data_IF_706014196650
#
_entry.id   IF_706014196650
#
_cell.length_a   1.000
_cell.length_b   1.000
_cell.length_c   1.000
_cell.angle_alpha   90.00
_cell.angle_beta   90.00
_cell.angle_gamma   90.00
#
_symmetry.space_group_name_H-M   'P 1'
#
loop_
_entity.id
_entity.type
_entity.pdbx_description
1 polymer ?
#
# COMPACT_ATOMS: atom_id res chain seq x y z
N UNK A 1 6.96 -7.72 -12.18
CA UNK A 1 7.26 -8.35 -10.51
C UNK A 1 5.91 -8.34 -9.65
N UNK A 2 5.60 -9.39 -8.48
CA UNK A 2 4.64 -9.61 -8.16
C UNK A 2 4.71 -8.68 -6.67
N UNK A 3 3.38 -8.05 -6.20
CA UNK A 3 3.44 -7.72 -5.05
C UNK A 3 1.93 -7.95 -4.39
N UNK A 4 1.29 -7.44 -3.35
CA UNK A 4 0.50 -8.22 -2.22
C UNK A 4 0.24 -7.19 -1.94
N UNK A 5 -1.65 -7.42 -1.51
CA UNK A 5 -2.65 -6.60 -0.80
C UNK A 5 -3.63 -7.31 -0.37
N UNK A 6 -4.16 -6.93 0.91
CA UNK A 6 -4.79 -7.40 2.12
C UNK A 6 -5.85 -6.98 2.06
N UNK A 7 -7.11 -7.13 2.26
CA UNK A 7 -8.21 -6.15 2.20
C UNK A 7 -9.35 -7.06 2.66
N UNK A 8 -10.34 -6.22 2.36
CA UNK A 8 -12.21 -7.23 2.84
C UNK A 8 -12.54 -7.67 1.39
N UNK A 9 -13.22 -8.19 1.42
CA UNK A 9 -13.35 -9.90 0.10
C UNK A 9 -14.20 -8.69 -0.80
N UNK A 10 -14.98 -7.37 -0.04
CA UNK A 10 -15.67 -6.68 -1.55
C UNK A 10 -15.12 -5.51 -2.37
N UNK A 11 -13.32 -5.86 -1.71
CA UNK A 11 -12.99 -4.84 -2.76
C UNK A 11 -11.66 -5.58 -3.28
N UNK A 12 -11.70 -6.55 -3.31
CA UNK A 12 -10.46 -7.34 -3.55
C UNK A 12 -10.58 -6.89 -5.16
N UNK A 13 -10.51 -6.79 -5.73
CA UNK A 13 -10.91 -6.62 -7.45
C UNK A 13 -10.77 -5.03 -8.02
N UNK A 14 -10.71 -4.16 -6.27
CA UNK A 14 -10.81 -2.51 -6.80
C UNK A 14 -9.61 -2.20 -6.47
N UNK A 15 -8.90 -1.80 -7.35
CA UNK A 15 -7.78 -1.36 -7.94
C UNK A 15 -7.67 0.42 -8.01
N UNK A 16 -9.38 0.94 -7.93
CA UNK A 16 -9.31 2.33 -7.82
C UNK A 16 -9.00 3.61 -7.30
N UNK A 17 -8.02 2.51 -5.89
CA UNK A 17 -7.35 3.49 -4.75
C UNK A 17 -8.40 4.16 -3.99
N UNK A 18 -9.54 4.41 -4.34
CA UNK A 18 -10.50 4.82 -3.00
C UNK A 18 -10.79 5.09 -2.06
N UNK A 19 -10.08 4.23 -1.53
CA UNK A 19 -10.18 3.91 0.26
C UNK A 19 -9.47 4.72 0.76
N UNK A 20 -7.66 4.89 0.40
CA UNK A 20 -7.21 5.64 0.06
C UNK A 20 -7.30 7.04 -0.05
N UNK A 21 -7.68 7.30 -1.01
CA UNK A 21 -8.14 8.95 -1.40
C UNK A 21 -9.20 9.53 -0.32
N UNK A 22 -10.12 8.74 0.10
CA UNK A 22 -11.00 8.75 1.11
C UNK A 22 -10.57 9.30 2.48
N UNK A 23 -9.54 8.29 3.06
CA UNK A 23 -9.37 8.61 4.57
C UNK A 23 -7.45 8.57 4.82
N UNK A 24 -6.54 8.60 3.57
CA UNK A 24 -5.26 9.26 3.58
C UNK A 24 -4.67 7.81 4.05
N UNK A 25 -3.21 8.09 3.95
CA UNK A 25 -2.65 6.93 4.62
C UNK A 25 -1.28 7.66 4.71
N UNK A 26 -0.14 6.72 5.08
CA UNK A 26 1.05 6.93 5.35
C UNK A 26 1.78 7.84 4.34
N UNK A 27 1.48 7.60 3.00
CA UNK A 27 2.42 8.08 1.97
C UNK A 27 1.49 8.58 0.75
N UNK A 28 -0.11 9.61 1.56
CA UNK A 28 -0.98 9.81 0.63
C UNK A 28 -1.73 10.45 1.52
N UNK A 29 -2.18 11.86 1.22
CA UNK A 29 -3.03 13.28 1.67
C UNK A 29 -5.01 12.55 1.36
N UNK A 30 -5.60 12.50 1.78
CA UNK A 30 -7.16 12.53 1.08
C UNK A 30 -7.21 13.47 0.39
N UNK A 31 -7.60 12.58 -0.67
CA UNK A 31 -8.06 13.13 -2.19
C UNK A 31 -6.91 12.94 -3.10
N UNK A 32 -5.88 12.48 -2.90
CA UNK A 32 -5.31 11.78 -4.13
C UNK A 32 -4.99 9.73 -3.81
N UNK A 33 -6.06 9.40 -5.29
CA UNK A 33 -6.06 8.23 -4.77
C UNK A 33 -4.59 7.43 -4.95
N UNK A 34 -4.37 6.45 -4.39
CA UNK A 34 -3.59 4.95 -4.53
C UNK A 34 -3.72 3.80 -3.94
N UNK A 35 -3.27 2.60 -4.23
CA UNK A 35 -3.01 1.57 -3.96
C UNK A 35 -1.35 0.90 -3.39
N UNK A 36 -1.77 0.45 -2.11
CA UNK A 36 -0.76 0.12 -1.10
C UNK A 36 -0.95 -1.25 -1.38
N UNK A 37 0.78 -1.71 -1.62
CA UNK A 37 0.83 -2.88 -1.34
C UNK A 37 2.03 -3.30 -1.50
N UNK A 38 2.55 -4.70 -1.13
CA UNK A 38 3.68 -5.17 -0.32
C UNK A 38 4.11 -6.04 -1.30
N UNK A 39 6.00 -6.34 -0.82
CA UNK A 39 6.60 -7.36 -1.43
C UNK A 39 6.18 -8.85 -1.00
N UNK A 40 5.15 -9.16 -0.24
CA UNK A 40 5.28 -10.37 0.20
C UNK A 40 3.65 -10.09 0.90
N UNK A 41 2.99 -11.45 0.53
CA UNK A 41 1.71 -11.45 1.87
C UNK A 41 2.05 -11.35 3.41
N UNK A 42 3.44 -11.59 3.63
CA UNK A 42 3.56 -11.74 4.95
C UNK A 42 3.36 -10.01 5.56
N UNK A 43 3.91 -9.04 4.93
CA UNK A 43 4.29 -7.63 4.96
C UNK A 43 3.22 -7.33 4.86
N UNK A 44 2.71 -7.10 3.44
CA UNK A 44 1.10 -7.42 3.73
C UNK A 44 0.13 -7.43 4.78
N UNK A 45 0.01 -8.59 5.38
CA UNK A 45 -0.68 -9.12 6.46
C UNK A 45 -0.09 -8.19 7.43
N UNK A 46 1.08 -7.89 7.64
CA UNK A 46 1.81 -7.22 9.17
C UNK A 46 1.32 -5.61 8.87
N UNK A 47 1.36 -4.88 7.58
CA UNK A 47 0.67 -3.75 7.45
C UNK A 47 -0.54 -3.66 7.89
N UNK A 48 -1.64 -4.47 7.53
CA UNK A 48 -3.13 -4.18 7.55
C UNK A 48 -3.15 -4.76 9.25
N UNK A 49 -2.49 -5.46 10.07
CA UNK A 49 -3.04 -5.73 11.60
C UNK A 49 -2.55 -4.97 12.07
N UNK A 50 -1.25 -3.91 12.16
CA UNK A 50 -1.35 -2.47 12.82
C UNK A 50 -2.22 -1.50 12.50
N UNK A 51 -2.66 -1.32 11.74
CA UNK A 51 -3.89 -0.34 11.38
C UNK A 51 -4.98 -1.07 11.90
N UNK A 52 -5.76 -2.32 12.00
CA UNK A 52 -6.95 -2.34 12.82
C UNK A 52 -7.08 -2.40 14.03
N UNK A 53 -8.15 -1.95 14.76
CA UNK A 53 -8.73 -1.91 16.06
C UNK A 53 -8.57 -3.11 17.19
N UNK A 54 -8.16 -3.01 17.93
CA UNK A 54 -8.35 -4.09 18.83
C UNK A 54 -9.92 -5.03 19.49
N UNK A 55 -10.74 -4.19 19.03
CA UNK A 55 -12.11 -4.37 19.50
C UNK A 55 -12.89 -4.93 18.12
N UNK A 56 -12.10 -4.95 17.18
CA UNK A 56 -12.56 -5.36 15.60
C UNK A 56 -12.87 -6.70 15.29
N UNK A 57 -14.61 -7.25 15.04
CA UNK A 57 -14.81 -8.80 14.07
C UNK A 57 -13.94 -7.86 12.78
N UNK A 58 -12.80 -8.94 12.49
CA UNK A 58 -12.53 -9.06 11.45
C UNK A 58 -13.33 -9.58 10.13
N UNK A 59 -13.84 -9.02 9.04
CA UNK A 59 -14.34 -9.86 8.32
C UNK A 59 -13.79 -10.62 6.93
N UNK A 60 -14.30 -11.40 6.50
CA UNK A 60 -13.50 -12.19 5.32
C UNK A 60 -12.76 -10.98 4.80
N UNK A 61 -11.15 -11.94 4.67
CA UNK A 61 -10.65 -11.28 3.53
C UNK A 61 -9.67 -12.00 2.46
N UNK A 62 -9.02 -11.43 1.66
CA UNK A 62 -8.27 -11.79 0.68
C UNK A 62 -7.32 -11.01 0.76
N UNK A 63 -6.11 -11.71 -0.12
CA UNK A 63 -5.08 -11.62 -0.89
C UNK A 63 -5.25 -11.22 -2.09
N UNK A 64 -5.16 -9.99 -2.54
CA UNK A 64 -4.76 -9.82 -4.22
C UNK A 64 -3.45 -9.60 -4.52
N UNK A 65 -3.18 -10.46 -5.29
CA UNK A 65 -1.72 -10.57 -6.36
C UNK A 65 -1.43 -10.21 -7.59
N UNK A 66 -0.94 -9.16 -7.58
CA UNK A 66 -0.66 -7.87 -8.64
C UNK A 66 0.71 -8.06 -9.43
N UNK A 67 0.38 -7.99 -10.69
CA UNK A 67 1.69 -8.27 -11.43
C UNK A 67 2.03 -6.36 -12.11
N UNK A 68 2.98 -5.97 -11.63
CA UNK A 68 3.42 -5.08 -12.15
C UNK A 68 4.71 -5.06 -12.83
N UNK A 69 4.81 -3.53 -13.75
CA UNK A 69 5.84 -3.77 -14.29
C UNK A 69 7.03 -3.18 -13.67
N UNK A 70 8.61 -3.70 -13.53
CA UNK A 70 9.47 -3.12 -12.95
C UNK A 70 9.88 -1.21 -13.01
N UNK A 71 9.73 -1.34 -14.80
CA UNK A 71 10.33 -0.06 -15.19
C UNK A 71 9.38 1.35 -14.97
N UNK A 72 7.70 0.45 -14.16
CA UNK A 72 7.79 1.81 -13.79
C UNK A 72 7.44 2.36 -12.46
N UNK A 73 8.64 1.86 -11.50
CA UNK A 73 8.79 2.07 -10.23
C UNK A 73 9.97 2.83 -9.83
N UNK A 74 9.86 3.76 -9.35
CA UNK A 74 10.80 4.75 -8.82
C UNK A 74 11.45 3.98 -7.06
N UNK A 75 12.45 4.14 -7.23
CA UNK A 75 12.83 3.58 -5.86
C UNK A 75 13.21 4.94 -5.28
N UNK A 76 12.69 5.04 -4.25
CA UNK A 76 13.12 6.40 -3.27
C UNK A 76 13.95 6.14 -2.22
N UNK A 77 15.42 6.15 -2.13
CA UNK A 77 16.50 6.20 -1.48
C UNK A 77 15.74 6.62 -0.35
N UNK A 78 16.14 5.86 1.09
CA UNK A 78 15.79 5.88 2.08
C UNK A 78 16.34 8.01 2.64
N UNK A 79 17.29 8.20 2.09
CA UNK A 79 18.29 9.75 2.22
C UNK A 79 17.21 10.60 1.77
N UNK A 80 15.94 10.28 0.65
CA UNK A 80 15.07 11.60 0.31
C UNK A 80 14.05 11.60 0.93
N UNK A 81 13.36 10.68 2.22
CA UNK A 81 12.76 10.59 2.63
C UNK A 81 12.80 11.67 3.97
N UNK A 82 11.09 12.25 3.92
CA UNK A 82 11.40 13.52 4.98
C UNK A 82 11.68 12.29 6.30
N UNK A 83 12.62 13.69 7.75
CA UNK A 83 13.44 13.31 8.40
C UNK A 83 12.30 11.86 9.07
N UNK A 84 10.95 12.53 9.23
CA UNK A 84 10.08 12.16 10.20
C UNK A 84 9.14 10.96 9.80
N UNK A 85 9.80 10.27 8.99
CA UNK A 85 8.74 9.56 7.69
C UNK A 85 8.48 8.08 8.81
N UNK A 86 9.22 7.77 10.09
CA UNK A 86 8.51 6.96 10.78
C UNK A 86 7.55 7.13 11.82
N UNK A 87 7.42 7.81 12.18
CA UNK A 87 6.25 8.87 12.49
C UNK A 87 5.14 8.32 12.96
N UNK A 88 4.28 8.11 14.10
CA UNK A 88 3.13 7.26 14.39
C UNK A 88 2.66 8.30 14.83
N UNK A 89 1.45 8.75 14.94
CA UNK A 89 0.77 8.38 13.22
C UNK A 89 1.52 9.39 12.18
N UNK A 90 1.46 8.85 10.91
CA UNK A 90 1.79 9.05 9.97
C UNK A 90 2.32 10.83 9.98
N UNK A 91 3.35 11.27 9.73
CA UNK A 91 3.34 13.10 9.23
C UNK A 91 2.86 13.54 8.68
N UNK A 92 2.37 15.02 8.31
CA UNK A 92 1.96 15.77 7.66
C UNK A 92 3.05 15.53 6.32
N UNK A 93 4.17 15.62 6.50
CA UNK A 93 5.54 15.59 5.68
C UNK A 93 5.22 14.59 5.01
N UNK A 94 5.52 13.33 5.98
CA UNK A 94 5.99 12.19 5.01
C UNK A 94 4.43 11.56 3.81
N UNK A 95 3.55 12.30 3.97
CA UNK A 95 2.05 11.85 3.12
C UNK A 95 1.79 13.10 1.85
N UNK A 96 2.81 14.56 2.59
CA UNK A 96 2.50 14.91 1.32
C UNK A 96 3.99 14.63 0.18
N UNK A 97 5.01 14.52 0.68
CA UNK A 97 6.07 14.06 0.33
C UNK A 97 5.50 12.35 -0.86
N UNK A 98 4.49 11.37 -0.20
CA UNK A 98 4.32 10.80 -1.12
C UNK A 98 3.17 10.93 -2.28
N UNK A 99 1.88 11.64 -1.69
CA UNK A 99 1.43 12.49 -2.97
C UNK A 99 1.81 13.12 -3.82
N UNK A 100 2.80 13.88 -3.68
CA UNK A 100 3.62 14.73 -4.77
C UNK A 100 4.62 13.86 -5.39
N UNK A 101 5.21 12.65 -5.03
CA UNK A 101 6.00 11.63 -6.03
C UNK A 101 4.76 11.11 -6.75
N UNK A 102 3.53 10.75 -6.41
CA UNK A 102 2.79 9.85 -7.43
C UNK A 102 2.24 10.73 -8.03
N UNK A 103 1.99 12.04 -8.01
CA UNK A 103 1.24 12.80 -8.81
C UNK A 103 2.12 13.37 -10.11
N UNK A 104 3.10 13.64 -9.03
CA UNK A 104 4.35 14.35 -10.15
C UNK A 104 5.18 13.88 -10.73
N UNK A 105 5.53 12.80 -10.46
CA UNK A 105 6.92 11.80 -10.80
C UNK A 105 6.06 11.33 -12.72
N UNK A 106 6.70 11.13 -13.47
CA UNK A 106 6.56 10.07 -14.56
C UNK A 106 7.20 8.42 -14.35
N UNK A 107 6.78 8.12 -12.84
CA UNK A 107 7.15 6.89 -12.16
C UNK A 107 5.59 6.63 -11.67
N UNK A 108 4.14 5.88 -12.28
CA UNK A 108 2.79 5.76 -11.61
C UNK A 108 3.20 5.13 -10.18
N UNK A 109 4.00 4.57 -9.75
CA UNK A 109 4.51 3.63 -8.62
C UNK A 109 5.61 3.97 -8.12
N UNK A 110 5.67 3.97 -6.69
CA UNK A 110 6.99 4.44 -6.11
C UNK A 110 7.44 3.07 -4.77
N UNK A 111 8.85 2.65 -4.27
CA UNK A 111 8.83 1.67 -3.80
C UNK A 111 9.70 2.66 -2.59
N UNK A 112 8.39 2.20 -1.10
CA UNK A 112 9.64 2.71 -0.12
C UNK A 112 9.49 1.68 0.91
N UNK A 113 10.34 1.63 1.98
CA UNK A 113 10.69 1.36 3.07
C UNK A 113 8.94 0.96 4.15
N UNK A 114 8.97 -0.41 4.54
CA UNK A 114 8.15 -0.89 5.29
C UNK A 114 8.52 0.37 7.06
N UNK A 115 7.86 1.06 7.58
CA UNK A 115 7.96 1.41 8.81
C UNK A 115 8.35 0.18 9.91
N UNK A 116 7.27 -0.86 9.89
CA UNK A 116 7.93 -2.31 10.44
C UNK A 116 8.42 -3.15 10.35
N UNK A 117 9.10 -3.35 8.94
CA UNK A 117 10.26 -3.98 8.52
C UNK A 117 11.06 -2.84 7.88
N UNK A 118 12.27 -1.92 8.30
CA UNK A 118 12.68 -1.22 7.14
C UNK A 118 13.09 -1.77 6.35
N UNK A 119 13.78 -3.26 6.41
CA UNK A 119 14.58 -3.63 5.10
C UNK A 119 13.77 -4.21 4.25
N UNK A 120 12.42 -4.23 4.07
CA UNK A 120 11.65 -4.79 3.48
C UNK A 120 10.02 -3.34 2.66
N UNK A 121 9.72 -3.41 1.64
CA UNK A 121 9.04 -2.80 0.90
C UNK A 121 8.28 -2.60 0.60
N UNK A 122 7.19 -1.50 0.65
CA UNK A 122 5.59 -1.23 0.16
C UNK A 122 6.00 -0.42 -1.04
N UNK A 123 5.02 -0.69 -2.11
CA UNK A 123 4.88 -0.44 -3.32
C UNK A 123 3.42 0.34 -3.62
N UNK A 124 3.35 1.68 -3.59
CA UNK A 124 2.44 2.57 -3.78
C UNK A 124 2.18 3.10 -5.10
N UNK A 125 0.98 2.91 -5.78
CA UNK A 125 0.39 2.55 -6.56
C UNK A 125 -0.59 3.92 -6.96
N UNK A 126 -0.36 4.72 -8.08
CA UNK A 126 -0.75 5.65 -8.20
C UNK A 126 -2.18 4.82 -9.79
N UNK A 127 -3.24 4.24 -9.43
CA UNK A 127 -4.17 4.04 -10.65
C UNK A 127 -4.68 4.73 -11.11
N UNK A 128 -4.55 6.31 -11.19
CA UNK A 128 -4.76 7.17 -12.32
C UNK A 128 -3.58 7.78 -13.02
N UNK A 129 -2.74 7.01 -13.22
CA UNK A 129 -1.01 7.72 -13.69
C UNK A 129 -0.41 6.45 -14.37
N UNK A 130 -1.21 5.46 -14.44
CA UNK A 130 -1.00 4.03 -15.30
C UNK A 130 -1.57 3.48 -16.26
N UNK A 131 -1.41 3.14 -17.18
CA UNK A 131 -2.01 1.98 -18.16
C UNK A 131 -2.72 0.46 -17.65
N UNK A 132 -3.80 0.72 -17.80
CA UNK A 132 -4.61 -0.66 -16.94
C UNK A 132 -3.73 -1.59 -17.15
N UNK A 133 -3.34 -1.63 -18.80
CA UNK A 133 -2.27 -3.25 -19.30
C UNK A 133 -0.95 -3.06 -18.18
N UNK A 134 -0.72 -1.82 -17.62
CA UNK A 134 0.32 -2.39 -16.98
C UNK A 134 0.30 -2.75 -15.27
N UNK A 135 -0.89 -3.02 -15.18
CA UNK A 135 -1.14 -3.73 -13.67
C UNK A 135 -2.24 -4.78 -13.87
N UNK A 136 -1.96 -5.86 -13.34
CA UNK A 136 -2.77 -6.84 -13.21
C UNK A 136 -2.90 -7.85 -12.37
N UNK A 137 -4.43 -7.85 -12.05
CA UNK A 137 -4.97 -8.79 -10.79
C UNK A 137 -4.10 -10.57 -11.03
N UNK A 138 -3.63 -11.11 -11.15
CA UNK A 138 -3.40 -12.39 -11.42
C UNK A 138 -4.07 -13.49 -10.40
N UNK A 139 -4.26 -12.78 -9.17
CA UNK A 139 -4.74 -14.06 -8.10
C UNK A 139 -5.67 -12.77 -7.23
N UNK A 140 -7.12 -13.55 -7.06
CA UNK A 140 -7.24 -13.63 -5.83
C UNK A 140 -7.72 -14.38 -4.56
N UNK A 141 -7.24 -14.58 -3.69
CA UNK A 141 -6.94 -15.47 -2.65
C UNK A 141 -7.43 -15.19 -1.36
N UNK A 142 -8.44 -16.26 -0.86
CA UNK A 142 -9.14 -16.06 0.28
C UNK A 142 -8.31 -16.03 1.23
N UNK A 143 -8.85 -15.71 3.09
CA UNK A 143 -7.70 -15.44 3.98
C UNK A 143 -8.65 -15.24 5.07
N UNK A 144 -8.31 -16.06 5.87
CA UNK A 144 -8.85 -16.35 7.55
C UNK A 144 -8.19 -15.60 8.01
N UNK A 145 -8.45 -14.42 9.17
CA UNK A 145 -7.55 -14.01 9.57
C UNK A 145 -7.14 -14.63 11.09
N UNK A 146 -5.84 -14.61 11.42
CA UNK A 146 -5.39 -15.39 12.19
C UNK A 146 -5.18 -14.45 13.60
N UNK A 147 -6.14 -14.91 14.48
CA UNK A 147 -6.31 -14.29 15.56
C UNK A 147 -5.19 -14.05 16.87
N UNK A 148 -4.12 -14.91 16.42
CA UNK A 148 -2.72 -14.64 17.14
C UNK A 148 -2.10 -13.20 16.58
N UNK A 149 -2.46 -13.24 15.90
CA UNK A 149 -1.32 -11.80 15.02
C UNK A 149 -1.42 -10.61 15.72
N UNK A 150 -2.94 -10.94 16.47
CA UNK A 150 -3.07 -9.31 17.22
C UNK A 150 -4.06 -9.96 17.87
N UNK A 151 -4.22 -9.85 19.25
CA UNK A 151 -4.52 -10.39 20.68
C UNK A 151 -4.35 -9.11 21.67
#
# INVERSE_FOLDING_TARGET
>A
MLVYRIGKEQFCNDLSGLGAKLYGGRWNRMGTPCVYTSQSRALSLLEYSVNIGMDFTIPKLCFTVIEIQDNLIEVIPVESLPNNWKAIPASSSTKTFGSDKLTQSSYPIIRVPSVIIPDEFNFIINPTNIDSNAIKIVAVEEYQYDYRIKS
#
